data_IF_479138145882
#
_entry.id   IF_479138145882
#
_cell.length_a   1.000
_cell.length_b   1.000
_cell.length_c   1.000
_cell.angle_alpha   90.00
_cell.angle_beta   90.00
_cell.angle_gamma   90.00
#
_symmetry.space_group_name_H-M   'P 1'
#
loop_
_entity.id
_entity.type
_entity.pdbx_description
1 polymer ?
#
# COMPACT_ATOMS: atom_id res chain seq x y z
N UNK A 1 27.48 39.76 19.91
CA UNK A 1 26.86 39.17 21.23
C UNK A 1 25.60 39.35 20.77
N UNK A 2 24.79 38.67 20.59
CA UNK A 2 23.18 38.30 20.40
C UNK A 2 22.45 37.80 20.93
N UNK A 3 23.23 37.37 22.56
CA UNK A 3 22.24 36.92 23.69
C UNK A 3 22.94 37.81 25.05
N UNK A 4 21.84 38.62 25.48
CA UNK A 4 21.91 39.22 26.80
C UNK A 4 21.81 37.94 28.17
N UNK A 5 22.43 38.00 28.93
CA UNK A 5 22.47 37.82 30.41
C UNK A 5 20.99 38.07 30.77
N UNK A 6 20.47 36.25 31.14
CA UNK A 6 18.94 36.67 31.86
C UNK A 6 18.09 36.54 30.46
N UNK A 7 18.70 36.35 29.18
CA UNK A 7 17.86 35.64 27.79
C UNK A 7 17.09 34.29 28.25
N UNK A 8 16.14 33.99 28.01
CA UNK A 8 15.45 32.08 27.71
C UNK A 8 15.80 31.93 26.30
N UNK A 9 16.77 31.02 26.64
CA UNK A 9 16.90 30.45 24.59
C UNK A 9 16.58 28.92 25.10
N UNK A 10 16.62 28.13 23.71
CA UNK A 10 16.35 26.82 23.61
C UNK A 10 17.73 26.60 22.63
N UNK A 11 17.78 24.96 23.58
CA UNK A 11 19.19 24.35 22.55
C UNK A 11 18.63 24.21 21.33
N UNK A 12 19.41 24.12 20.05
CA UNK A 12 19.16 23.69 18.62
C UNK A 12 18.67 22.13 18.62
N UNK A 13 19.67 21.59 19.58
CA UNK A 13 19.78 20.08 19.14
C UNK A 13 18.73 19.13 20.25
N UNK A 14 18.91 19.48 21.28
CA UNK A 14 17.77 18.92 22.40
C UNK A 14 16.01 19.71 22.25
N UNK A 15 15.76 21.44 22.09
CA UNK A 15 14.75 21.70 22.25
C UNK A 15 14.72 22.48 23.70
N UNK A 16 15.19 22.25 24.38
CA UNK A 16 15.52 22.23 26.32
C UNK A 16 15.17 23.65 26.39
N UNK A 17 14.38 24.19 27.22
CA UNK A 17 14.73 25.84 27.66
C UNK A 17 15.51 25.95 28.91
N UNK A 18 16.45 26.99 28.41
CA UNK A 18 17.46 27.55 29.23
C UNK A 18 17.81 28.90 29.55
N UNK A 19 18.15 29.46 30.62
CA UNK A 19 18.44 31.06 30.51
C UNK A 19 20.43 30.83 30.62
N UNK A 20 20.20 31.89 30.01
CA UNK A 20 21.82 32.97 29.83
C UNK A 20 21.84 33.23 31.17
N UNK A 21 23.03 32.64 32.10
CA UNK A 21 23.69 32.82 33.44
C UNK A 21 25.10 33.62 33.04
N UNK A 22 25.48 33.64 32.12
CA UNK A 22 27.11 34.32 32.02
C UNK A 22 27.58 34.54 30.86
N UNK A 23 28.88 35.08 30.26
CA UNK A 23 29.02 34.65 28.80
C UNK A 23 31.11 34.49 29.34
N UNK A 24 31.39 33.49 29.17
CA UNK A 24 32.82 32.68 29.06
C UNK A 24 33.50 33.73 28.27
N UNK A 25 33.40 34.42 27.14
CA UNK A 25 34.66 34.96 26.26
C UNK A 25 34.13 33.84 24.63
N UNK A 26 35.07 33.92 23.62
CA UNK A 26 34.89 33.45 22.75
C UNK A 26 33.19 33.07 22.39
N UNK A 27 32.57 33.46 22.15
CA UNK A 27 31.24 32.66 21.70
C UNK A 27 30.95 31.37 22.43
N UNK A 28 31.41 31.38 23.80
CA UNK A 28 30.64 30.45 24.89
C UNK A 28 29.73 31.40 26.26
N UNK A 29 28.39 30.80 26.18
CA UNK A 29 27.67 31.01 27.63
C UNK A 29 27.41 30.11 27.94
N UNK A 30 27.05 30.17 29.35
CA UNK A 30 26.66 29.75 30.78
C UNK A 30 25.30 29.49 30.51
N UNK A 31 24.76 28.83 30.38
CA UNK A 31 22.90 28.81 30.42
C UNK A 31 22.70 27.39 31.72
N UNK A 32 21.51 27.54 31.78
CA UNK A 32 20.94 26.89 33.33
C UNK A 32 19.29 26.48 32.91
N UNK A 33 19.30 25.12 32.37
CA UNK A 33 17.87 24.40 32.04
C UNK A 33 17.07 24.71 33.16
N UNK A 34 15.83 24.67 32.44
CA UNK A 34 14.35 25.25 33.39
C UNK A 34 14.27 24.18 33.91
N UNK A 35 14.35 23.73 35.15
CA UNK A 35 14.13 22.43 35.88
C UNK A 35 15.54 21.61 36.64
N UNK A 36 16.44 22.43 36.23
CA UNK A 36 17.80 21.60 36.69
C UNK A 36 18.87 22.63 37.26
N UNK A 37 19.37 22.40 37.96
CA UNK A 37 20.14 23.44 39.44
C UNK A 37 21.56 23.61 38.83
N UNK A 38 21.83 22.90 37.77
CA UNK A 38 23.48 22.71 37.16
C UNK A 38 23.84 24.15 36.07
N UNK A 39 24.48 24.17 36.11
CA UNK A 39 25.16 24.85 34.67
C UNK A 39 26.17 24.59 33.82
N UNK A 40 26.04 24.67 32.69
CA UNK A 40 26.46 24.41 31.53
C UNK A 40 26.84 24.98 30.30
N UNK A 41 28.67 25.36 30.32
CA UNK A 41 28.97 26.20 29.18
C UNK A 41 28.50 26.08 27.19
N UNK A 42 27.81 26.22 27.04
CA UNK A 42 27.26 26.06 25.45
C UNK A 42 27.44 27.30 24.42
N UNK A 43 27.99 26.71 23.19
CA UNK A 43 28.14 27.82 22.16
C UNK A 43 26.90 28.79 21.75
N UNK A 44 27.26 29.94 21.89
CA UNK A 44 26.38 31.03 21.25
C UNK A 44 25.17 30.39 19.97
N UNK A 45 26.06 30.00 18.95
CA UNK A 45 25.45 29.17 17.84
C UNK A 45 24.77 28.11 17.96
N UNK A 46 24.45 27.31 18.78
CA UNK A 46 23.49 26.36 19.20
C UNK A 46 22.35 26.59 19.95
N UNK A 47 22.04 28.24 20.41
CA UNK A 47 21.04 28.77 21.03
C UNK A 47 20.53 29.61 19.95
N UNK A 48 18.99 29.40 20.13
CA UNK A 48 17.94 29.94 19.45
C UNK A 48 17.19 30.74 20.55
N UNK A 49 16.29 31.84 19.92
CA UNK A 49 15.22 32.21 20.97
C UNK A 49 14.24 31.55 20.72
N UNK A 50 13.17 31.55 21.50
CA UNK A 50 11.43 30.55 21.55
C UNK A 50 11.29 30.99 20.45
N UNK A 51 10.94 32.15 20.11
CA UNK A 51 9.79 32.40 18.69
C UNK A 51 10.96 32.06 17.15
N UNK A 52 11.55 31.08 17.38
CA UNK A 52 12.66 31.29 15.92
C UNK A 52 13.06 29.46 16.29
N UNK A 53 12.07 29.10 17.44
CA UNK A 53 12.15 27.47 17.09
C UNK A 53 11.18 27.10 16.94
N UNK A 54 11.00 26.78 15.56
CA UNK A 54 10.42 25.34 14.70
C UNK A 54 10.64 24.37 15.54
N UNK A 55 9.45 22.96 15.95
CA UNK A 55 9.69 22.21 16.41
C UNK A 55 10.64 21.18 15.38
N UNK A 56 11.34 20.78 15.92
CA UNK A 56 11.73 19.81 14.84
C UNK A 56 10.99 18.78 14.51
N UNK A 57 10.73 18.18 13.73
CA UNK A 57 9.69 17.49 13.23
C UNK A 57 10.68 16.26 13.40
N UNK A 58 10.19 14.80 14.39
CA UNK A 58 10.59 14.04 14.63
C UNK A 58 11.23 13.19 12.81
N UNK A 59 12.39 13.19 12.86
CA UNK A 59 12.99 12.27 11.08
C UNK A 59 12.56 11.29 11.02
N UNK A 60 11.69 10.71 11.63
CA UNK A 60 11.00 9.16 12.16
C UNK A 60 9.58 9.18 11.84
N UNK A 61 8.87 9.87 11.07
CA UNK A 61 7.58 9.83 10.12
C UNK A 61 7.93 8.96 8.94
N UNK A 62 7.38 7.92 8.39
CA UNK A 62 7.99 7.82 7.38
C UNK A 62 7.90 8.80 6.31
N UNK A 63 9.26 9.12 5.32
CA UNK A 63 8.57 9.97 4.35
C UNK A 63 7.55 9.97 3.85
N UNK A 64 6.22 10.26 3.75
CA UNK A 64 4.94 10.58 2.75
C UNK A 64 5.77 10.82 1.55
N UNK A 65 6.03 10.16 0.90
CA UNK A 65 6.61 10.45 -0.75
C UNK A 65 5.82 11.24 -0.90
N UNK A 66 6.66 12.62 -0.99
CA UNK A 66 5.76 13.57 -1.74
C UNK A 66 6.01 13.39 -3.60
N UNK A 67 4.68 12.14 -3.67
CA UNK A 67 4.96 12.08 -5.07
C UNK A 67 4.77 13.37 -5.64
N UNK A 68 5.45 13.27 -7.17
CA UNK A 68 5.64 14.76 -7.84
C UNK A 68 4.28 14.65 -8.16
N UNK A 69 4.39 16.13 -8.13
CA UNK A 69 2.09 16.61 -7.65
C UNK A 69 2.14 16.46 -9.09
N UNK A 70 1.32 15.57 -9.37
CA UNK A 70 0.33 14.22 -10.65
C UNK A 70 -0.46 15.68 -11.35
N UNK A 71 -0.03 15.85 -12.73
CA UNK A 71 -1.08 16.71 -13.70
C UNK A 71 -2.76 16.37 -12.77
N UNK A 72 -3.03 17.24 -12.19
CA UNK A 72 -4.97 17.24 -11.99
C UNK A 72 -5.56 17.73 -13.02
N UNK A 73 -6.96 17.28 -13.20
CA UNK A 73 -8.14 18.10 -14.10
C UNK A 73 -9.07 18.12 -13.37
N UNK A 74 -10.09 19.12 -12.93
CA UNK A 74 -10.98 19.07 -12.59
C UNK A 74 -12.34 19.80 -13.58
N UNK A 75 -12.91 19.37 -13.49
CA UNK A 75 -14.06 19.68 -14.48
C UNK A 75 -14.73 20.98 -14.12
N UNK A 76 -14.89 21.81 -14.95
CA UNK A 76 -15.51 23.53 -15.33
C UNK A 76 -17.43 23.00 -14.63
N UNK A 77 -17.49 21.74 -15.19
CA UNK A 77 -19.35 22.26 -15.59
C UNK A 77 -19.83 21.11 -14.48
N UNK A 78 -21.17 20.98 -13.46
CA UNK A 78 -21.08 19.58 -13.21
C UNK A 78 -22.08 18.66 -14.10
N UNK A 79 -22.22 18.73 -15.03
CA UNK A 79 -23.04 18.00 -16.24
C UNK A 79 -22.19 16.73 -17.08
N UNK A 80 -21.06 16.47 -15.95
CA UNK A 80 -20.43 15.28 -16.85
C UNK A 80 -21.16 13.54 -16.93
N UNK A 81 -21.45 13.52 -18.00
CA UNK A 81 -21.21 11.97 -18.70
C UNK A 81 -20.43 10.83 -19.11
N UNK A 82 -20.03 9.99 -18.87
CA UNK A 82 -20.74 9.15 -18.60
C UNK A 82 -20.50 9.59 -16.54
N UNK A 83 -21.35 8.75 -16.17
CA UNK A 83 -21.10 9.03 -14.70
C UNK A 83 -20.11 7.38 -14.45
N UNK A 84 -19.52 7.73 -13.46
CA UNK A 84 -18.77 6.87 -12.82
C UNK A 84 -16.82 6.88 -12.48
N UNK A 85 -16.60 5.96 -13.27
CA UNK A 85 -14.92 5.85 -12.90
C UNK A 85 -14.14 5.32 -14.10
N UNK A 86 -13.23 5.98 -14.70
CA UNK A 86 -13.01 5.53 -16.12
C UNK A 86 -11.64 5.55 -16.59
N UNK A 87 -10.27 5.29 -17.04
CA UNK A 87 -9.27 4.88 -17.23
C UNK A 87 -9.14 5.75 -18.57
N UNK A 88 -8.95 6.42 -18.98
CA UNK A 88 -8.56 7.42 -20.40
C UNK A 88 -7.37 7.42 -20.55
N UNK A 89 -6.76 7.14 -22.16
CA UNK A 89 -5.81 6.63 -22.82
C UNK A 89 -5.67 7.57 -23.91
N UNK A 90 -5.17 9.07 -23.56
CA UNK A 90 -5.12 10.38 -24.74
C UNK A 90 -3.89 10.07 -26.00
N UNK A 91 -4.41 9.83 -27.07
CA UNK A 91 -2.50 9.33 -27.86
C UNK A 91 -1.75 11.00 -28.36
N UNK A 92 -0.63 10.22 -27.86
CA UNK A 92 0.59 11.03 -28.11
C UNK A 92 1.24 10.73 -29.95
N UNK A 93 0.45 11.75 -30.63
CA UNK A 93 1.27 11.31 -32.35
C UNK A 93 3.46 12.05 -31.91
N UNK A 94 3.60 11.43 -33.03
CA UNK A 94 4.80 11.41 -33.27
C UNK A 94 4.72 12.45 -34.79
N UNK A 95 5.99 13.40 -35.11
CA UNK A 95 5.69 14.16 -36.42
C UNK A 95 5.25 13.83 -37.64
N UNK A 96 5.16 12.00 -37.32
CA UNK A 96 4.52 11.59 -38.57
C UNK A 96 3.56 10.81 -38.17
N UNK A 97 2.59 11.11 -37.49
CA UNK A 97 0.76 11.30 -37.79
C UNK A 97 0.86 9.84 -36.85
N UNK A 98 1.99 8.72 -36.65
CA UNK A 98 1.89 7.49 -35.54
C UNK A 98 1.81 7.89 -34.19
N UNK A 99 1.10 6.61 -33.61
CA UNK A 99 1.15 7.03 -32.25
C UNK A 99 2.24 6.33 -31.59
N UNK A 100 3.01 7.20 -30.83
CA UNK A 100 4.06 6.94 -29.69
C UNK A 100 3.46 6.37 -28.63
N UNK A 101 2.73 6.69 -27.73
CA UNK A 101 2.72 6.28 -26.88
C UNK A 101 1.60 7.36 -26.34
N UNK A 102 0.68 6.42 -25.19
CA UNK A 102 -0.37 7.43 -24.67
C UNK A 102 -0.25 7.29 -23.20
N UNK A 103 -1.24 8.91 -22.75
CA UNK A 103 -1.11 9.50 -21.67
C UNK A 103 -2.05 8.80 -21.08
N UNK A 104 -1.80 8.15 -19.58
CA UNK A 104 -2.97 7.42 -18.78
C UNK A 104 -3.93 8.32 -17.72
N UNK A 105 -5.04 8.63 -17.70
CA UNK A 105 -5.62 9.17 -16.78
C UNK A 105 -6.32 8.31 -15.74
N UNK A 106 -6.39 8.69 -14.24
CA UNK A 106 -7.82 8.10 -13.70
C UNK A 106 -8.53 9.27 -13.65
N UNK A 107 -9.63 8.77 -14.12
CA UNK A 107 -10.81 9.81 -14.18
C UNK A 107 -12.35 9.47 -13.35
N UNK A 108 -12.31 10.52 -12.26
CA UNK A 108 -13.48 10.10 -11.21
C UNK A 108 -14.59 10.97 -11.86
N UNK A 109 -15.60 10.52 -12.52
CA UNK A 109 -16.51 11.11 -12.68
C UNK A 109 -17.56 11.72 -11.53
N UNK A 110 -17.35 11.00 -10.88
CA UNK A 110 -18.83 10.92 -9.13
C UNK A 110 -18.60 11.96 -8.86
N UNK A 111 -19.60 12.47 -7.86
CA UNK A 111 -19.97 13.54 -6.98
C UNK A 111 -19.13 13.53 -5.50
N UNK A 112 -17.99 12.76 -5.16
CA UNK A 112 -17.40 11.92 -3.90
C UNK A 112 -16.33 11.94 -4.35
N UNK A 113 -15.54 12.30 -3.13
CA UNK A 113 -13.66 12.10 -3.21
C UNK A 113 -13.34 10.34 -3.10
N UNK A 114 -13.00 9.82 -3.60
CA UNK A 114 -12.07 8.17 -3.60
C UNK A 114 -10.54 8.16 -3.22
N UNK A 115 -10.55 7.48 -2.50
CA UNK A 115 -8.72 6.90 -2.51
C UNK A 115 -8.59 5.76 -3.59
N UNK A 116 -8.09 5.57 -4.40
CA UNK A 116 -7.76 4.80 -5.62
C UNK A 116 -5.98 4.02 -5.18
N UNK A 117 -5.95 2.64 -5.82
CA UNK A 117 -4.44 1.83 -5.75
C UNK A 117 -4.85 1.62 -7.23
N UNK A 118 -4.15 1.77 -8.17
CA UNK A 118 -4.09 0.93 -9.57
C UNK A 118 -2.84 0.88 -10.29
N UNK A 119 -3.00 -0.47 -10.60
CA UNK A 119 -1.65 -1.36 -10.92
C UNK A 119 -1.20 -1.60 -11.98
N UNK A 120 -0.48 -1.24 -13.07
CA UNK A 120 -0.44 -1.85 -14.50
C UNK A 120 0.45 -3.26 -14.39
N UNK A 121 0.02 -4.06 -15.08
CA UNK A 121 0.68 -5.00 -15.35
C UNK A 121 1.22 -5.49 -16.96
N UNK A 122 1.77 -5.98 -17.10
CA UNK A 122 2.83 -6.17 -18.59
C UNK A 122 3.40 -8.11 -18.15
N UNK A 123 3.12 -8.28 -19.25
CA UNK A 123 3.55 -10.12 -18.90
C UNK A 123 3.66 -10.46 -17.62
N UNK A 124 2.88 -10.57 -16.49
CA UNK A 124 2.47 -10.81 -15.20
C UNK A 124 3.78 -10.12 -14.48
N UNK A 125 4.44 -9.27 -14.96
CA UNK A 125 5.13 -8.64 -13.99
C UNK A 125 4.56 -6.99 -13.76
N UNK A 126 4.61 -6.25 -12.59
CA UNK A 126 3.94 -5.41 -11.81
C UNK A 126 4.47 -4.21 -12.73
N UNK A 127 4.40 -3.08 -13.47
CA UNK A 127 5.56 -2.13 -14.26
C UNK A 127 5.06 -1.09 -13.34
N UNK A 128 4.01 -0.15 -13.19
CA UNK A 128 3.99 0.42 -12.88
C UNK A 128 2.33 0.71 -11.24
N UNK A 129 2.35 1.43 -10.72
CA UNK A 129 1.62 1.34 -9.25
C UNK A 129 1.13 2.76 -8.88
N UNK A 130 -0.29 3.32 -9.10
CA UNK A 130 -0.73 4.10 -8.89
C UNK A 130 -1.40 4.05 -7.78
N UNK A 131 -0.99 5.38 -6.82
CA UNK A 131 -1.96 5.49 -5.41
C UNK A 131 -2.23 6.67 -5.05
N UNK A 132 -3.36 7.14 -5.09
CA UNK A 132 -3.47 8.73 -5.02
C UNK A 132 -5.44 8.89 -4.43
N UNK A 133 -5.31 9.98 -3.46
CA UNK A 133 -5.96 10.57 -3.09
C UNK A 133 -7.07 11.58 -4.35
N UNK A 134 -8.19 10.90 -5.37
CA UNK A 134 -8.63 11.62 -6.55
C UNK A 134 -10.13 12.26 -5.82
N UNK A 135 -10.10 13.36 -5.97
CA UNK A 135 -11.31 14.00 -6.02
C UNK A 135 -12.55 14.15 -6.57
N UNK A 136 -13.42 14.23 -5.94
CA UNK A 136 -14.75 14.67 -7.28
C UNK A 136 -15.11 15.11 -8.71
N UNK A 137 -15.36 14.79 -9.37
CA UNK A 137 -15.23 15.33 -11.03
C UNK A 137 -13.91 15.55 -11.22
N UNK A 138 -12.57 14.89 -11.12
CA UNK A 138 -11.44 15.13 -11.31
C UNK A 138 -10.49 14.18 -12.24
N UNK A 139 -9.56 14.43 -12.68
CA UNK A 139 -8.61 13.29 -13.43
C UNK A 139 -7.24 13.69 -13.18
N UNK A 140 -6.64 12.64 -13.18
CA UNK A 140 -5.20 12.02 -12.34
C UNK A 140 -4.37 11.57 -13.14
N UNK A 141 -3.42 12.10 -13.84
CA UNK A 141 -2.42 11.64 -14.85
C UNK A 141 -1.87 10.44 -14.29
N UNK A 142 -1.75 9.05 -14.18
CA UNK A 142 -1.53 8.17 -13.60
C UNK A 142 0.03 7.59 -14.34
N UNK A 143 0.35 7.89 -15.56
CA UNK A 143 1.85 7.29 -16.06
C UNK A 143 1.04 7.16 -17.39
N UNK A 144 1.43 6.77 -18.45
CA UNK A 144 2.05 6.28 -20.23
C UNK A 144 2.19 5.06 -20.27
N UNK A 145 1.31 4.57 -21.54
CA UNK A 145 1.76 3.68 -21.96
C UNK A 145 2.00 3.65 -23.28
N UNK A 146 3.11 2.96 -23.57
CA UNK A 146 3.91 2.74 -25.06
C UNK A 146 2.56 1.97 -26.35
N UNK A 147 3.22 3.28 -27.26
CA UNK A 147 1.71 1.73 -28.28
C UNK A 147 2.54 0.60 -28.36
N UNK A 148 3.55 0.37 -28.51
CA UNK A 148 3.97 -1.47 -28.95
C UNK A 148 3.62 -2.61 -27.60
N UNK A 149 3.64 -1.58 -26.47
CA UNK A 149 2.93 -2.47 -25.12
C UNK A 149 1.68 -2.83 -25.17
N UNK A 150 0.92 -2.33 -26.09
CA UNK A 150 -0.30 -3.11 -26.34
C UNK A 150 -0.65 -4.33 -26.66
N UNK A 151 0.63 -4.59 -27.40
CA UNK A 151 0.74 -6.12 -27.78
C UNK A 151 0.95 -7.33 -26.69
N UNK A 152 1.47 -6.78 -26.08
CA UNK A 152 1.27 -7.17 -24.78
C UNK A 152 0.13 -7.71 -23.73
N UNK A 153 -1.00 -7.11 -24.13
CA UNK A 153 -2.53 -7.13 -23.37
C UNK A 153 -2.25 -6.57 -22.22
N UNK A 154 -1.65 -5.96 -21.90
CA UNK A 154 -1.20 -4.65 -20.73
C UNK A 154 -3.25 -5.12 -19.91
N UNK A 155 -2.62 -5.09 -18.32
CA UNK A 155 -3.42 -5.54 -17.47
C UNK A 155 -4.11 -4.64 -16.06
N UNK A 156 -4.62 -3.77 -16.24
CA UNK A 156 -4.81 -2.93 -15.00
C UNK A 156 -5.83 -3.48 -13.97
N UNK A 157 -5.04 -3.18 -12.96
CA UNK A 157 -5.93 -4.09 -11.88
C UNK A 157 -6.29 -2.42 -10.67
N UNK A 158 -7.40 -2.25 -10.83
CA UNK A 158 -7.70 -1.18 -9.78
C UNK A 158 -8.49 -1.34 -8.18
N UNK A 159 -8.35 -0.94 -7.41
CA UNK A 159 -9.45 -0.83 -6.02
C UNK A 159 -9.45 0.35 -6.19
N UNK A 160 -10.62 0.80 -5.51
CA UNK A 160 -10.97 1.96 -5.20
C UNK A 160 -11.68 1.75 -3.45
N UNK A 161 -11.65 2.92 -2.82
CA UNK A 161 -12.35 3.17 -1.68
C UNK A 161 -13.45 4.92 -1.57
N UNK A 162 -14.76 4.45 -1.53
CA UNK A 162 -15.27 5.89 -1.19
C UNK A 162 -14.60 6.54 0.05
N UNK A 163 -14.32 7.89 0.06
CA UNK A 163 -14.06 8.43 1.54
C UNK A 163 -15.00 9.22 2.05
N UNK A 164 -15.52 9.00 3.37
CA UNK A 164 -16.96 9.39 3.97
C UNK A 164 -16.65 9.95 5.42
N UNK A 165 -17.22 10.59 5.88
CA UNK A 165 -17.49 11.04 7.24
C UNK A 165 -17.43 10.28 8.48
N UNK A 166 -18.15 9.06 8.30
CA UNK A 166 -17.89 7.77 8.93
C UNK A 166 -16.71 7.01 8.97
N UNK A 167 -15.49 7.40 7.97
CA UNK A 167 -14.50 6.28 7.52
C UNK A 167 -14.86 6.59 6.02
N UNK A 168 -13.79 5.64 5.49
CA UNK A 168 -13.99 4.97 4.43
C UNK A 168 -14.81 4.18 4.07
N UNK A 169 -15.28 3.79 3.13
CA UNK A 169 -16.57 2.98 2.53
C UNK A 169 -16.40 2.43 1.48
N UNK A 170 -17.62 1.31 1.05
CA UNK A 170 -18.10 0.81 -0.50
C UNK A 170 -16.30 0.56 -0.86
N UNK A 171 -15.89 -0.67 -0.98
CA UNK A 171 -14.41 -1.27 -1.64
C UNK A 171 -14.93 -1.61 -3.25
N UNK A 172 -14.38 -0.87 -4.24
CA UNK A 172 -14.48 -1.47 -5.39
C UNK A 172 -13.22 -2.20 -6.02
N UNK A 173 -13.10 -3.27 -6.66
CA UNK A 173 -12.20 -4.04 -7.24
C UNK A 173 -12.09 -4.20 -8.93
N UNK A 174 -11.94 -3.94 -9.58
CA UNK A 174 -11.39 -4.05 -10.81
C UNK A 174 -10.48 -4.06 -11.98
N UNK A 175 -10.17 -5.30 -12.69
CA UNK A 175 -9.34 -6.41 -13.50
C UNK A 175 -9.34 -5.49 -15.10
N UNK A 176 -8.85 -4.70 -15.71
CA UNK A 176 -9.51 -4.86 -16.66
C UNK A 176 -8.54 -5.14 -17.63
N UNK A 177 -8.22 -5.82 -19.16
CA UNK A 177 -7.10 -6.02 -19.69
C UNK A 177 -7.32 -5.61 -21.12
N UNK A 178 -6.33 -4.89 -21.57
CA UNK A 178 -6.11 -3.94 -22.94
C UNK A 178 -6.20 -5.37 -23.78
N UNK A 179 -7.45 -5.32 -24.35
CA UNK A 179 -7.15 -5.88 -26.01
C UNK A 179 -7.33 -5.25 -27.32
N UNK A 180 -6.32 -4.81 -27.98
CA UNK A 180 -6.23 -4.20 -29.15
C UNK A 180 -7.36 -4.00 -30.11
N UNK A 181 -7.92 -4.92 -30.27
CA UNK A 181 -9.03 -4.91 -30.87
C UNK A 181 -10.26 -3.46 -30.68
N UNK A 182 -10.33 -3.95 -29.28
CA UNK A 182 -11.09 -3.40 -28.52
C UNK A 182 -10.99 -2.14 -27.79
N UNK A 183 -9.54 -1.77 -28.12
CA UNK A 183 -8.53 -0.50 -27.14
C UNK A 183 -9.53 0.64 -28.34
N UNK A 184 -8.97 0.23 -29.29
CA UNK A 184 -8.86 1.52 -30.66
C UNK A 184 -10.10 1.43 -30.92
N UNK A 185 -11.21 0.65 -30.99
CA UNK A 185 -12.73 0.85 -31.01
C UNK A 185 -13.47 1.66 -30.10
N UNK A 186 -12.78 1.79 -28.80
CA UNK A 186 -13.12 2.61 -27.68
C UNK A 186 -12.48 3.78 -27.55
N UNK A 187 -12.48 4.46 -28.80
CA UNK A 187 -11.86 6.08 -28.70
C UNK A 187 -13.20 6.89 -28.47
N UNK A 188 -13.34 7.46 -27.40
CA UNK A 188 -14.47 8.86 -27.50
C UNK A 188 -14.10 10.10 -26.60
N UNK A 189 -15.07 11.22 -26.83
CA UNK A 189 -14.58 12.33 -25.98
C UNK A 189 -14.62 11.88 -24.17
N UNK A 190 -13.36 12.28 -24.02
CA UNK A 190 -12.75 12.46 -22.04
C UNK A 190 -13.62 14.02 -21.53
N UNK A 191 -14.99 13.72 -21.08
CA UNK A 191 -15.52 15.23 -21.44
C UNK A 191 -14.52 16.52 -19.60
N UNK A 192 -13.47 15.59 -18.91
CA UNK A 192 -12.83 16.23 -17.74
C UNK A 192 -11.65 16.66 -18.43
N UNK A 193 -11.17 15.70 -19.42
CA UNK A 193 -9.44 15.91 -19.96
C UNK A 193 -9.92 16.76 -21.00
N UNK A 194 -11.17 17.15 -21.73
CA UNK A 194 -11.20 18.07 -23.25
C UNK A 194 -10.61 17.41 -24.25
N UNK A 195 -10.54 16.36 -23.83
CA UNK A 195 -9.79 15.58 -25.42
C UNK A 195 -10.14 14.19 -25.72
N UNK A 196 -9.84 14.05 -27.09
CA UNK A 196 -9.98 12.83 -27.84
C UNK A 196 -9.30 11.35 -26.78
N UNK A 197 -9.70 10.74 -26.32
CA UNK A 197 -9.32 9.65 -25.49
C UNK A 197 -10.07 8.32 -25.63
N UNK A 198 -8.92 7.48 -25.78
CA UNK A 198 -9.93 5.57 -25.13
C UNK A 198 -10.41 5.49 -24.34
N UNK A 199 -11.45 5.44 -23.83
CA UNK A 199 -12.28 5.86 -22.58
C UNK A 199 -12.60 4.11 -22.37
N UNK A 200 -12.29 3.59 -21.13
CA UNK A 200 -12.59 2.47 -20.69
C UNK A 200 -13.45 2.93 -19.00
N UNK A 201 -14.32 2.15 -18.71
CA UNK A 201 -15.58 2.43 -18.11
C UNK A 201 -14.40 1.32 -16.72
N UNK A 202 -14.43 1.38 -15.68
CA UNK A 202 -14.31 0.63 -14.76
C UNK A 202 -15.57 0.57 -14.11
N UNK A 203 -16.33 1.60 -13.11
CA UNK A 203 -17.54 1.39 -12.79
C UNK A 203 -18.31 2.33 -13.21
N UNK A 204 -19.45 1.87 -13.82
CA UNK A 204 -21.24 2.77 -14.08
C UNK A 204 -21.76 3.22 -13.18
N UNK A 205 -21.94 2.98 -11.76
CA UNK A 205 -23.19 3.37 -10.70
C UNK A 205 -22.18 2.64 -9.52
N UNK A 206 -21.93 2.84 -8.61
CA UNK A 206 -21.07 2.35 -7.10
C UNK A 206 -22.57 2.25 -6.43
N UNK A 207 -23.74 2.30 -6.93
CA UNK A 207 -25.04 1.69 -6.32
C UNK A 207 -25.63 0.40 -6.14
N UNK A 208 -25.00 -0.46 -6.92
CA UNK A 208 -25.26 -1.67 -6.87
C UNK A 208 -23.96 -2.61 -6.10
N UNK A 209 -24.64 -2.82 -4.56
CA UNK A 209 -24.48 -3.41 -3.91
C UNK A 209 -25.35 -4.30 -4.21
N UNK A 210 -25.22 -5.29 -5.56
CA UNK A 210 -25.77 -6.76 -5.52
C UNK A 210 -25.27 -7.87 -6.78
N UNK A 211 -24.44 -8.35 -6.18
CA UNK A 211 -24.20 -9.85 -7.13
C UNK A 211 -23.76 -9.50 -8.40
N UNK A 212 -21.96 -9.32 -8.66
CA UNK A 212 -21.27 -9.39 -10.03
C UNK A 212 -20.29 -10.43 -9.44
N UNK A 213 -20.03 -11.35 -8.42
CA UNK A 213 -18.91 -12.02 -8.06
C UNK A 213 -19.49 -13.52 -8.60
N UNK A 214 -20.66 -13.30 -8.34
CA UNK A 214 -21.26 -14.82 -8.40
C UNK A 214 -21.42 -15.27 -9.83
N UNK A 215 -21.24 -15.05 -10.77
CA UNK A 215 -22.06 -15.29 -12.19
C UNK A 215 -20.60 -15.73 -13.13
N UNK A 216 -19.40 -14.50 -12.83
CA UNK A 216 -18.49 -14.70 -14.15
C UNK A 216 -17.64 -16.08 -13.62
N UNK A 217 -17.36 -16.19 -12.20
CA UNK A 217 -16.83 -17.22 -11.48
C UNK A 217 -17.20 -18.51 -12.51
N UNK A 218 -18.51 -18.80 -12.16
CA UNK A 218 -19.35 -20.38 -12.91
C UNK A 218 -19.10 -20.35 -14.31
N UNK A 219 -18.67 -18.78 -15.57
CA UNK A 219 -18.81 -19.06 -16.59
C UNK A 219 -16.74 -19.72 -17.17
N UNK A 220 -15.97 -18.58 -15.97
CA UNK A 220 -14.35 -19.07 -16.03
C UNK A 220 -14.39 -20.77 -15.25
N UNK A 221 -14.92 -20.95 -14.71
CA UNK A 221 -15.08 -22.18 -13.79
C UNK A 221 -15.77 -23.35 -15.07
N UNK A 222 -16.36 -23.08 -15.61
CA UNK A 222 -17.14 -23.98 -16.98
C UNK A 222 -15.96 -24.12 -18.02
N UNK A 223 -15.72 -22.90 -18.39
CA UNK A 223 -14.43 -23.39 -19.67
C UNK A 223 -13.12 -23.93 -19.23
N UNK A 224 -12.83 -23.57 -17.75
CA UNK A 224 -11.48 -24.37 -17.06
C UNK A 224 -12.03 -25.67 -16.62
N UNK A 225 -13.07 -26.13 -16.39
CA UNK A 225 -13.41 -27.47 -15.55
C UNK A 225 -13.80 -28.47 -17.03
N UNK A 226 -14.18 -27.57 -18.10
CA UNK A 226 -14.08 -28.44 -19.69
C UNK A 226 -12.58 -28.65 -20.25
N UNK A 227 -11.67 -27.32 -19.99
CA UNK A 227 -10.01 -27.66 -20.12
C UNK A 227 -9.59 -28.97 -19.66
N UNK A 228 -9.79 -28.82 -18.01
CA UNK A 228 -9.27 -29.49 -17.18
C UNK A 228 -9.61 -31.55 -17.39
N UNK A 229 -11.34 -31.58 -17.70
CA UNK A 229 -11.91 -32.50 -18.02
C UNK A 229 -10.78 -33.19 -18.98
N UNK A 230 -10.01 -32.93 -20.13
CA UNK A 230 -9.23 -33.66 -20.70
C UNK A 230 -7.97 -34.23 -20.91
N UNK A 231 -7.63 -33.52 -19.14
CA UNK A 231 -6.14 -33.67 -19.40
C UNK A 231 -6.13 -34.97 -17.77
N UNK A 232 -7.51 -35.12 -17.47
CA UNK A 232 -7.27 -35.67 -16.12
C UNK A 232 -7.87 -37.09 -16.58
N UNK A 233 -7.67 -38.10 -16.96
CA UNK A 233 -7.96 -39.83 -16.82
C UNK A 233 -6.58 -40.09 -16.78
N UNK A 234 -5.94 -40.30 -15.18
CA UNK A 234 -5.53 -41.18 -14.58
C UNK A 234 -5.15 -40.99 -13.19
N UNK A 235 -4.98 -41.76 -12.18
CA UNK A 235 -4.76 -41.75 -11.21
C UNK A 235 -5.53 -40.90 -10.00
N UNK A 236 -6.78 -41.95 -9.52
CA UNK A 236 -7.04 -41.80 -7.71
C UNK A 236 -7.29 -40.85 -6.78
N UNK A 237 -8.06 -40.79 -6.55
CA UNK A 237 -8.81 -41.23 -4.99
C UNK A 237 -8.09 -39.98 -4.09
N UNK A 238 -9.17 -38.98 -3.22
CA UNK A 238 -9.49 -38.33 -2.19
C UNK A 238 -9.79 -36.99 -2.14
N UNK A 239 -10.89 -36.57 -1.77
CA UNK A 239 -11.62 -35.76 -0.59
C UNK A 239 -11.61 -34.69 -1.67
N UNK A 240 -13.17 -34.47 -1.46
CA UNK A 240 -14.21 -32.98 -1.61
C UNK A 240 -13.75 -32.20 -0.89
N UNK A 241 -13.06 -30.74 -1.92
CA UNK A 241 -12.97 -29.64 -1.21
C UNK A 241 -13.97 -29.17 -0.28
N UNK A 242 -14.43 -29.18 1.22
CA UNK A 242 -15.17 -28.73 2.05
C UNK A 242 -15.50 -27.11 1.78
N UNK A 243 -16.05 -26.60 1.77
CA UNK A 243 -16.95 -25.27 2.28
C UNK A 243 -15.91 -25.11 3.47
N UNK A 244 -15.22 -24.41 3.98
CA UNK A 244 -14.76 -24.08 5.48
C UNK A 244 -16.15 -24.18 6.64
N UNK A 245 -15.47 -24.95 7.17
CA UNK A 245 -16.59 -24.71 8.65
C UNK A 245 -16.74 -23.32 9.11
N UNK A 246 -17.97 -23.35 9.42
CA UNK A 246 -18.48 -21.54 9.89
C UNK A 246 -17.66 -21.54 11.19
N UNK A 247 -17.69 -23.17 12.04
CA UNK A 247 -17.09 -23.44 13.38
C UNK A 247 -15.53 -23.15 13.21
N UNK A 248 -14.77 -23.63 12.01
CA UNK A 248 -13.45 -23.85 11.56
C UNK A 248 -12.98 -22.07 11.69
N UNK A 249 -13.93 -21.31 10.71
CA UNK A 249 -13.23 -20.05 10.82
C UNK A 249 -13.51 -18.86 11.87
N UNK A 250 -14.76 -19.57 12.80
CA UNK A 250 -14.57 -18.81 14.03
C UNK A 250 -13.27 -18.94 14.93
N UNK A 251 -13.03 -20.25 14.93
CA UNK A 251 -12.18 -20.97 16.03
C UNK A 251 -10.62 -20.27 15.74
N UNK A 252 -10.21 -19.87 14.40
CA UNK A 252 -8.76 -19.82 13.65
C UNK A 252 -8.58 -19.42 14.80
N UNK A 253 -7.65 -19.26 15.44
CA UNK A 253 -6.21 -17.77 15.59
C UNK A 253 -5.56 -17.15 14.78
N UNK A 254 -6.21 -15.27 14.59
CA UNK A 254 -5.59 -14.69 13.28
C UNK A 254 -4.43 -14.16 13.85
N UNK A 255 -3.41 -15.11 14.49
CA UNK A 255 -2.30 -14.80 15.68
C UNK A 255 -1.69 -16.11 15.62
N UNK A 256 -0.17 -16.25 15.54
CA UNK A 256 0.56 -17.54 15.65
C UNK A 256 2.28 -16.91 16.52
N UNK A 257 2.30 -17.24 17.06
CA UNK A 257 3.79 -17.22 18.30
C UNK A 257 4.93 -18.26 18.12
N UNK A 258 5.55 -17.41 17.18
CA UNK A 258 7.01 -18.54 16.47
C UNK A 258 7.96 -18.86 17.09
N UNK A 259 8.04 -18.16 18.39
CA UNK A 259 9.12 -18.57 19.52
C UNK A 259 9.10 -20.12 19.74
N UNK A 260 10.12 -20.53 19.88
CA UNK A 260 10.48 -22.18 20.01
C UNK A 260 9.97 -22.57 21.74
N UNK A 261 9.95 -22.06 22.56
CA UNK A 261 9.19 -22.39 23.57
C UNK A 261 7.63 -22.27 23.40
N UNK A 262 6.98 -21.37 22.40
CA UNK A 262 5.45 -21.98 21.81
C UNK A 262 5.47 -23.08 21.01
N UNK A 263 6.64 -23.98 20.56
CA UNK A 263 6.90 -24.29 19.44
C UNK A 263 6.61 -26.44 19.87
N UNK A 264 7.48 -26.26 20.91
CA UNK A 264 8.39 -27.45 21.33
C UNK A 264 8.98 -27.50 22.81
N UNK A 265 8.65 -28.40 23.72
CA UNK A 265 9.43 -28.10 25.17
C UNK A 265 11.41 -28.63 25.16
N UNK A 266 11.24 -29.55 24.23
CA UNK A 266 12.77 -29.81 23.54
C UNK A 266 13.67 -29.24 22.94
N UNK A 267 13.70 -27.48 22.73
CA UNK A 267 14.25 -27.07 22.32
C UNK A 267 15.73 -26.99 22.49
N UNK A 268 16.14 -27.56 23.26
CA UNK A 268 17.47 -27.14 23.97
C UNK A 268 18.23 -27.94 23.67
N UNK A 269 18.04 -29.65 22.97
CA UNK A 269 18.70 -30.23 21.87
C UNK A 269 19.19 -29.78 20.47
N UNK A 270 18.46 -28.53 19.78
CA UNK A 270 18.24 -28.45 18.60
C UNK A 270 19.28 -27.21 18.17
N UNK A 271 19.83 -27.77 17.04
CA UNK A 271 20.93 -26.22 16.26
C UNK A 271 19.70 -25.22 16.23
N UNK A 272 20.69 -24.02 16.11
CA UNK A 272 19.99 -23.05 15.18
C UNK A 272 19.18 -23.30 13.84
N UNK A 273 20.07 -24.16 13.50
CA UNK A 273 19.36 -24.05 12.07
C UNK A 273 18.29 -25.19 11.87
N UNK A 274 17.96 -26.19 12.95
CA UNK A 274 16.74 -27.08 13.37
C UNK A 274 15.31 -26.13 14.13
N UNK A 275 16.08 -25.22 14.29
CA UNK A 275 15.40 -24.15 15.29
C UNK A 275 14.21 -23.44 14.42
N UNK A 276 15.32 -22.68 13.25
CA UNK A 276 14.68 -21.83 11.93
C UNK A 276 13.74 -22.75 11.56
N UNK A 277 14.08 -24.03 10.58
CA UNK A 277 13.29 -24.87 10.59
C UNK A 277 12.22 -25.43 10.83
N UNK A 278 11.84 -25.56 11.98
CA UNK A 278 10.32 -25.76 12.93
C UNK A 278 9.88 -24.90 12.82
N UNK A 279 10.40 -23.66 13.46
CA UNK A 279 9.62 -22.37 13.39
C UNK A 279 8.92 -22.34 11.57
N UNK A 280 9.91 -21.91 10.40
CA UNK A 280 9.15 -22.09 9.08
C UNK A 280 8.38 -23.12 8.78
N UNK A 281 8.40 -24.36 9.21
CA UNK A 281 7.53 -25.46 9.28
C UNK A 281 5.99 -25.17 9.72
N UNK A 282 6.12 -24.66 10.84
CA UNK A 282 4.92 -24.05 11.63
C UNK A 282 4.17 -22.77 10.92
N UNK A 283 4.75 -22.10 10.42
CA UNK A 283 4.68 -20.89 9.77
C UNK A 283 3.81 -21.37 8.21
N UNK A 284 4.62 -21.76 7.48
CA UNK A 284 4.06 -22.92 6.41
C UNK A 284 2.34 -23.25 6.41
N UNK A 285 2.32 -24.31 7.74
CA UNK A 285 0.95 -25.01 7.75
C UNK A 285 0.11 -23.57 8.34
N UNK A 286 0.44 -22.98 8.89
CA UNK A 286 -0.21 -21.46 9.59
C UNK A 286 -0.99 -21.04 8.27
N UNK A 287 -0.12 -20.70 7.66
CA UNK A 287 -0.49 -19.40 6.14
C UNK A 287 -1.12 -20.56 5.03
N UNK A 288 -1.08 -22.00 5.07
CA UNK A 288 -2.23 -22.58 4.32
C UNK A 288 -3.15 -23.11 4.91
N UNK A 289 -3.32 -22.90 6.19
CA UNK A 289 -4.45 -23.56 7.13
C UNK A 289 -5.57 -21.63 6.71
N UNK A 290 -4.84 -20.79 6.86
CA UNK A 290 -5.39 -18.85 6.95
C UNK A 290 -5.53 -19.02 5.70
N UNK A 291 -5.13 -19.14 4.65
CA UNK A 291 -5.48 -19.12 3.14
C UNK A 291 -6.94 -20.72 2.99
N UNK A 292 -7.21 -21.63 3.20
CA UNK A 292 -7.88 -22.50 3.02
C UNK A 292 -8.75 -21.61 4.10
N UNK A 293 -8.93 -21.50 4.92
CA UNK A 293 -9.89 -20.56 5.38
C UNK A 293 -10.62 -19.30 5.30
N UNK A 294 -9.95 -18.82 4.17
CA UNK A 294 -9.92 -17.24 3.30
C UNK A 294 -10.39 -15.98 4.30
N UNK A 295 -8.96 -16.13 5.20
CA UNK A 295 -8.83 -15.17 6.30
C UNK A 295 -8.53 -13.69 5.81
N UNK A 296 -8.90 -13.09 5.98
CA UNK A 296 -8.58 -11.61 5.53
C UNK A 296 -7.22 -10.88 6.11
N UNK A 297 -6.91 -11.34 7.40
CA UNK A 297 -5.51 -10.75 8.21
C UNK A 297 -5.12 -11.83 8.99
N UNK A 298 -3.70 -11.93 9.29
CA UNK A 298 -3.44 -12.99 10.32
C UNK A 298 -1.94 -11.57 10.68
N UNK A 299 -1.11 -12.14 12.15
CA UNK A 299 0.18 -11.70 12.58
C UNK A 299 0.51 -12.91 12.80
N UNK A 300 2.12 -12.67 12.46
CA UNK A 300 2.75 -13.69 12.69
C UNK A 300 3.79 -12.93 13.37
N UNK A 301 4.09 -13.76 15.05
CA UNK A 301 4.75 -13.17 16.02
C UNK A 301 6.27 -14.09 16.01
N UNK A 302 7.68 -13.32 15.40
CA UNK A 302 8.63 -13.91 15.34
C UNK A 302 9.99 -13.23 16.39
N UNK A 303 9.32 -12.32 17.44
CA UNK A 303 10.50 -11.55 18.13
C UNK A 303 11.38 -10.84 17.55
N UNK A 304 11.89 -10.02 18.35
CA UNK A 304 12.96 -8.66 17.97
C UNK A 304 14.18 -9.51 17.08
N UNK A 305 15.00 -10.33 18.05
CA UNK A 305 16.52 -11.44 17.68
C UNK A 305 17.32 -10.52 16.98
N UNK A 306 17.93 -11.57 15.88
CA UNK A 306 18.61 -10.87 14.86
C UNK A 306 18.07 -10.71 13.75
N UNK A 307 16.70 -10.73 13.36
CA UNK A 307 16.22 -10.88 12.21
C UNK A 307 16.34 -12.28 10.80
N UNK A 308 16.82 -12.95 11.39
CA UNK A 308 16.62 -14.31 10.55
C UNK A 308 15.66 -14.56 10.35
N UNK A 309 14.69 -15.06 11.19
CA UNK A 309 13.35 -15.74 11.19
C UNK A 309 12.43 -14.65 10.18
N UNK A 310 12.57 -13.57 10.78
CA UNK A 310 11.99 -12.14 9.79
C UNK A 310 12.00 -12.34 8.67
N UNK A 311 13.00 -12.39 8.06
CA UNK A 311 14.13 -12.25 6.77
C UNK A 311 13.44 -14.00 6.02
N UNK A 312 13.21 -15.04 6.70
CA UNK A 312 12.56 -16.04 5.80
C UNK A 312 11.04 -15.77 5.80
N UNK A 313 10.68 -15.26 6.83
CA UNK A 313 9.18 -15.38 6.66
C UNK A 313 9.15 -14.02 5.64
N UNK A 314 9.35 -13.18 5.35
CA UNK A 314 9.41 -12.25 4.51
C UNK A 314 9.68 -12.93 2.81
N UNK A 315 10.76 -13.25 2.66
CA UNK A 315 10.80 -14.53 1.44
C UNK A 315 9.89 -15.31 1.59
N UNK A 316 9.47 -15.95 2.14
CA UNK A 316 8.25 -16.98 1.79
C UNK A 316 6.98 -16.45 1.50
N UNK A 317 6.75 -15.10 2.19
CA UNK A 317 5.71 -14.43 1.81
C UNK A 317 5.66 -13.46 0.38
N UNK A 318 6.85 -13.33 0.24
CA UNK A 318 6.95 -12.23 -1.25
C UNK A 318 6.34 -13.38 -2.49
N UNK A 319 7.12 -14.63 -2.33
CA UNK A 319 6.65 -15.77 -3.11
C UNK A 319 5.38 -16.49 -3.14
N UNK A 320 4.52 -15.97 -1.97
CA UNK A 320 2.97 -16.24 -2.26
C UNK A 320 1.88 -15.52 -2.81
N UNK A 321 1.40 -16.15 -4.08
CA UNK A 321 0.66 -15.58 -4.19
C UNK A 321 -0.64 -15.08 -3.88
N UNK A 322 -0.99 -15.71 -2.69
CA UNK A 322 -2.41 -15.35 -2.32
C UNK A 322 -2.16 -14.14 -1.00
N UNK A 323 -0.94 -13.73 -0.92
CA UNK A 323 -0.37 -12.60 0.22
C UNK A 323 -0.39 -11.63 -0.84
N UNK A 324 -1.60 -10.38 -0.49
CA UNK A 324 -1.18 -9.18 -1.25
C UNK A 324 -0.99 -8.21 -0.64
N UNK A 325 -0.26 -8.34 0.81
CA UNK A 325 0.68 -7.38 1.81
C UNK A 325 0.90 -7.91 3.04
N UNK A 326 2.28 -7.57 3.50
CA UNK A 326 2.57 -7.92 4.80
C UNK A 326 3.61 -6.89 4.85
N UNK A 327 3.52 -6.43 6.41
CA UNK A 327 4.05 -5.56 7.22
C UNK A 327 4.86 -5.66 8.22
N UNK A 328 6.13 -5.04 8.56
CA UNK A 328 6.43 -5.09 9.65
C UNK A 328 6.59 -3.82 10.08
N UNK A 329 5.44 -3.47 10.92
CA UNK A 329 5.42 -2.00 11.77
C UNK A 329 5.51 -2.25 13.43
N UNK A 330 5.40 -1.25 14.11
CA UNK A 330 5.70 -1.07 15.33
C UNK A 330 3.59 -1.66 15.91
N UNK A 331 3.67 -2.51 16.16
CA UNK A 331 2.39 -2.63 17.26
C UNK A 331 2.32 -3.01 18.40
N UNK A 332 1.32 -2.01 18.90
CA UNK A 332 0.91 -1.61 20.49
C UNK A 332 1.23 -3.18 21.44
N UNK A 333 0.56 -4.58 20.89
CA UNK A 333 1.03 -5.87 21.30
C UNK A 333 2.52 -6.38 21.60
N UNK A 334 2.93 -6.24 20.56
CA UNK A 334 4.02 -6.77 19.63
C UNK A 334 5.65 -6.37 19.27
N UNK A 335 5.20 -4.50 19.59
CA UNK A 335 6.32 -3.88 19.23
C UNK A 335 6.87 -4.09 18.10
N UNK A 336 8.09 -4.39 17.47
CA UNK A 336 8.56 -4.79 16.03
C UNK A 336 8.57 -6.48 15.74
N UNK A 337 8.34 -6.88 16.62
CA UNK A 337 8.24 -8.69 16.70
C UNK A 337 7.36 -9.37 15.89
N UNK A 338 6.71 -8.82 15.39
CA UNK A 338 5.22 -9.25 14.14
C UNK A 338 5.27 -8.73 12.75
N UNK A 339 4.90 -9.78 11.78
CA UNK A 339 4.45 -9.33 10.56
C UNK A 339 3.14 -9.71 10.41
N UNK A 340 2.30 -8.43 10.38
CA UNK A 340 1.30 -8.24 9.92
C UNK A 340 1.30 -8.60 8.15
N UNK A 341 0.05 -10.05 7.95
CA UNK A 341 -0.15 -10.24 6.55
C UNK A 341 -1.13 -10.10 6.19
N UNK A 342 -1.97 -9.41 5.05
CA UNK A 342 -3.50 -9.58 4.57
C UNK A 342 -3.11 -10.34 3.33
N UNK A 343 -4.04 -10.94 3.20
CA UNK A 343 -4.36 -12.13 1.64
C UNK A 343 -5.10 -11.39 0.31
#
# INVERSE_FOLDING_TARGET
>A
MIFPIGTKVKLKFTGEEATITHHLGDGIVNIRLTGDMDEFPVAEADLILPHQYKEAVPDNMPAISESVPRKRIFAETDEVQPLGIHLAFVPKYKSDDTIQEYAVYFVNCLPYSIIVACNLFLLQDEVESFTDKVDELCAVEMGTLLFDELNDHPEYTTSAQRISTEGLRDHFQKTVKLKPKNFFSALSYAPIIEEQAVLITLFEHLDQTKQAVAEDLKHYVATQVKQRKKQATKTSSVTFQQVPDTLDVAQFSREIDLHIENLTSNFTSLTNAEIIALQLQHFERYMAKAIQLSVDRVFIIHGLGKGRLRNEIARSLSHNTYVREFKNEFHPKYGWGATEVLF
#
